data_IF_059517109423
#
_entry.id   IF_059517109423
#
_cell.length_a   1.000
_cell.length_b   1.000
_cell.length_c   1.000
_cell.angle_alpha   90.00
_cell.angle_beta   90.00
_cell.angle_gamma   90.00
#
_symmetry.space_group_name_H-M   'P 1'
#
loop_
_entity.id
_entity.type
_entity.pdbx_description
1 polymer ?
#
# COMPACT_ATOMS: atom_id res chain seq x y z
N UNK A 1 -2.47 -28.72 -8.67
CA UNK A 1 -1.28 -27.82 -8.46
C UNK A 1 -2.01 -26.06 -8.78
N UNK A 2 -2.02 -25.48 -6.91
CA UNK A 2 -2.59 -24.00 -6.81
C UNK A 2 -1.47 -23.64 -7.61
N UNK A 3 -1.97 -22.63 -8.51
CA UNK A 3 -1.73 -21.68 -9.50
C UNK A 3 -1.37 -20.54 -8.44
N UNK A 4 0.01 -20.72 -7.52
CA UNK A 4 0.12 -19.00 -6.92
C UNK A 4 -0.04 -18.02 -7.75
N UNK A 5 -0.91 -17.31 -7.72
CA UNK A 5 -1.59 -16.13 -8.36
C UNK A 5 -0.63 -15.05 -7.41
N UNK A 6 0.41 -14.78 -8.20
CA UNK A 6 1.66 -13.99 -7.80
C UNK A 6 0.90 -12.39 -8.07
N UNK A 7 0.48 -11.77 -6.51
CA UNK A 7 -0.26 -10.84 -6.86
C UNK A 7 0.77 -9.79 -6.89
N UNK A 8 -0.20 -8.56 -8.23
CA UNK A 8 0.65 -7.87 -9.14
C UNK A 8 0.90 -6.53 -7.81
N UNK A 9 2.25 -6.20 -8.14
CA UNK A 9 2.85 -5.32 -6.92
C UNK A 9 2.70 -3.76 -7.80
N UNK A 10 2.64 -3.10 -6.90
CA UNK A 10 2.39 -1.58 -7.46
C UNK A 10 3.36 -0.74 -6.52
N UNK A 11 4.21 -0.06 -6.78
CA UNK A 11 5.00 0.56 -6.33
C UNK A 11 4.89 2.02 -6.30
N UNK A 12 4.09 2.63 -5.01
CA UNK A 12 3.50 4.35 -4.83
C UNK A 12 4.68 4.96 -4.20
N UNK A 13 4.93 6.00 -4.87
CA UNK A 13 6.01 7.12 -4.49
C UNK A 13 5.52 8.25 -3.91
N UNK A 14 5.90 9.32 -2.76
CA UNK A 14 5.52 10.12 -2.40
C UNK A 14 4.49 10.13 -1.53
N UNK A 15 3.97 8.88 -0.87
CA UNK A 15 3.60 8.75 0.37
C UNK A 15 3.78 9.53 1.76
N UNK A 16 2.65 9.86 2.32
CA UNK A 16 2.93 10.03 3.91
C UNK A 16 1.54 10.78 4.59
N UNK A 17 1.10 11.93 3.79
CA UNK A 17 0.17 12.28 4.29
C UNK A 17 -1.64 11.16 4.31
N UNK A 18 -2.42 11.30 4.87
CA UNK A 18 -3.18 10.23 5.10
C UNK A 18 -4.76 10.97 4.39
N UNK A 19 -4.53 11.86 3.47
CA UNK A 19 -5.54 12.84 2.73
C UNK A 19 -5.02 12.92 1.61
N UNK A 20 -3.36 12.85 1.53
CA UNK A 20 -2.50 12.69 -0.03
C UNK A 20 -3.27 11.70 -1.09
N UNK A 21 -2.60 12.54 -1.95
CA UNK A 21 -2.89 11.61 -3.33
C UNK A 21 -2.15 10.19 -3.06
N UNK A 22 -0.56 9.86 -3.01
CA UNK A 22 -0.70 8.87 -2.68
C UNK A 22 -0.72 7.81 -1.63
N UNK A 23 -1.41 8.29 -0.73
CA UNK A 23 -2.01 7.25 0.31
C UNK A 23 -3.48 6.87 -0.32
N UNK A 24 -3.98 7.89 -1.06
CA UNK A 24 -5.27 7.51 -1.70
C UNK A 24 -5.19 6.53 -3.15
N UNK A 25 -3.70 6.61 -3.60
CA UNK A 25 -3.50 5.31 -4.90
C UNK A 25 -3.37 3.99 -4.29
N UNK A 26 -2.49 4.57 -2.95
CA UNK A 26 -1.94 3.36 -2.31
C UNK A 26 -3.19 2.03 -2.05
N UNK A 27 -4.35 2.78 -1.32
CA UNK A 27 -5.62 2.54 -1.11
C UNK A 27 -6.27 1.39 -1.56
N UNK A 28 -6.52 2.43 -3.09
CA UNK A 28 -7.25 2.16 -4.12
C UNK A 28 -6.60 0.56 -5.01
N UNK A 29 -5.65 0.78 -5.28
CA UNK A 29 -4.62 -0.85 -5.84
C UNK A 29 -4.41 -1.66 -4.63
N UNK A 30 -4.75 -1.66 -3.75
CA UNK A 30 -4.69 -2.60 -2.39
C UNK A 30 -5.64 -2.91 -2.49
N UNK A 31 -6.70 -2.32 -2.56
CA UNK A 31 -8.26 -2.64 -2.91
C UNK A 31 -8.69 -3.45 -4.10
N UNK A 32 -7.96 -3.29 -4.90
CA UNK A 32 -8.00 -4.05 -6.53
C UNK A 32 -7.26 -5.08 -6.18
N UNK A 33 -6.14 -5.70 -5.16
CA UNK A 33 -6.07 -6.78 -5.21
C UNK A 33 -4.25 -7.05 -4.74
N UNK A 34 -3.51 -5.82 -5.28
CA UNK A 34 -2.12 -5.37 -5.40
C UNK A 34 -1.40 -5.43 -4.24
N UNK A 35 -0.20 -6.24 -3.83
CA UNK A 35 0.77 -5.58 -2.85
C UNK A 35 1.42 -4.53 -3.10
N UNK A 36 1.09 -3.64 -2.33
CA UNK A 36 1.29 -2.21 -2.46
C UNK A 36 2.51 -1.81 -1.70
N UNK A 37 3.70 -1.05 -2.82
CA UNK A 37 4.99 -0.54 -1.74
C UNK A 37 4.88 0.67 -1.88
N UNK A 38 5.22 0.97 -0.21
CA UNK A 38 4.94 3.00 -0.28
C UNK A 38 6.19 3.40 0.10
N UNK A 39 6.62 4.91 -0.77
CA UNK A 39 7.76 5.10 -0.57
C UNK A 39 7.67 6.50 -0.03
N UNK A 40 8.38 7.42 0.77
CA UNK A 40 8.10 8.36 1.31
C UNK A 40 9.41 8.67 2.06
N UNK A 41 9.01 9.91 2.70
CA UNK A 41 10.04 10.38 3.83
C UNK A 41 10.07 9.92 5.21
N UNK A 42 9.33 10.27 5.66
CA UNK A 42 8.56 9.83 7.27
C UNK A 42 7.85 8.73 7.52
N UNK A 43 9.32 7.97 8.16
CA UNK A 43 8.84 6.76 8.26
C UNK A 43 7.54 5.74 8.82
N UNK A 44 7.34 6.93 10.32
CA UNK A 44 6.07 6.66 11.03
C UNK A 44 4.91 6.81 10.17
N UNK A 45 4.79 8.06 9.63
CA UNK A 45 3.66 8.01 8.40
C UNK A 45 3.70 7.29 7.25
N UNK A 46 4.63 6.59 6.98
CA UNK A 46 4.22 5.03 5.91
C UNK A 46 4.45 4.01 6.64
N UNK A 47 4.81 3.74 8.35
CA UNK A 47 4.02 2.59 9.13
C UNK A 47 2.34 2.61 9.03
N UNK A 48 2.12 3.84 9.67
CA UNK A 48 0.43 4.23 10.09
C UNK A 48 -0.08 3.76 8.20
N UNK A 49 0.40 4.31 7.66
CA UNK A 49 -0.59 4.04 5.76
C UNK A 49 -0.06 2.34 5.78
N UNK A 50 0.45 1.86 5.72
CA UNK A 50 0.67 0.40 6.09
C UNK A 50 -0.42 -0.23 6.75
N UNK A 51 -0.32 0.01 7.97
CA UNK A 51 -1.50 -0.70 9.25
C UNK A 51 -2.39 -0.08 8.56
N UNK A 52 -2.93 0.83 8.36
CA UNK A 52 -4.35 0.86 7.93
C UNK A 52 -4.63 0.50 6.40
N UNK A 53 -3.67 0.06 5.65
CA UNK A 53 -3.97 -0.79 4.50
C UNK A 53 -4.28 -2.17 5.01
N UNK A 54 -3.77 -2.44 5.72
CA UNK A 54 -3.62 -4.28 6.43
C UNK A 54 -5.31 -4.10 6.77
N UNK A 55 -5.39 -3.27 7.91
CA UNK A 55 -6.84 -3.26 8.64
C UNK A 55 -7.92 -3.49 7.28
N UNK A 56 -7.20 -2.95 6.74
CA UNK A 56 -8.58 -3.34 5.37
C UNK A 56 -8.61 -4.04 4.49
N UNK A 57 -7.92 -5.21 5.30
CA UNK A 57 -7.42 -6.68 4.50
C UNK A 57 -6.04 -6.44 3.17
N UNK A 58 -6.33 -5.17 3.01
CA UNK A 58 -5.23 -5.37 1.57
C UNK A 58 -3.32 -5.32 1.96
N UNK A 59 -2.42 -5.56 1.26
CA UNK A 59 -1.28 -5.81 1.38
C UNK A 59 -0.82 -5.10 1.19
N UNK A 60 0.56 -4.64 2.23
CA UNK A 60 1.37 -3.32 2.02
C UNK A 60 2.84 -3.43 2.63
N UNK A 61 3.92 -2.35 1.54
CA UNK A 61 5.25 -2.87 2.92
C UNK A 61 5.81 -1.40 2.75
N UNK A 62 6.36 -0.77 3.31
CA UNK A 62 6.97 0.42 3.36
C UNK A 62 8.06 0.93 3.72
#
# INVERSE_FOLDING_TARGET
MTNRLTKETAIILGVGAERGLGAALARRFAADGYHVILAGRTADKLAARVQEIEAQGGAATA
#
